data_IF_891803132735
#
_entry.id   IF_891803132735
#
_cell.length_a   1.000
_cell.length_b   1.000
_cell.length_c   1.000
_cell.angle_alpha   90.00
_cell.angle_beta   90.00
_cell.angle_gamma   90.00
#
_symmetry.space_group_name_H-M   'P 1'
#
loop_
_entity.id
_entity.type
_entity.pdbx_description
1 polymer ?
#
# COMPACT_ATOMS: atom_id res chain seq x y z
N UNK A 1 3.75 -2.99 -14.42
CA UNK A 1 3.48 -2.77 -15.33
C UNK A 1 3.71 -1.13 -15.70
N UNK A 2 4.69 -0.80 -14.97
CA UNK A 2 5.00 1.01 -15.23
C UNK A 2 6.18 0.91 -16.26
N UNK A 3 6.36 1.75 -16.63
CA UNK A 3 7.36 1.88 -17.65
C UNK A 3 8.67 1.97 -16.55
N UNK A 4 8.95 2.48 -15.69
CA UNK A 4 9.75 2.82 -14.81
C UNK A 4 10.35 1.66 -14.03
N UNK A 5 9.27 0.85 -13.26
CA UNK A 5 9.42 -0.21 -12.38
C UNK A 5 7.65 -0.35 -11.55
N UNK A 6 7.82 -0.57 -10.34
CA UNK A 6 6.42 -1.27 -9.48
C UNK A 6 6.39 0.28 -8.91
N UNK A 7 5.38 0.82 -9.50
CA UNK A 7 4.76 2.64 -9.04
C UNK A 7 4.14 2.22 -7.67
N UNK A 8 4.24 2.97 -6.76
CA UNK A 8 3.76 2.67 -5.15
C UNK A 8 2.93 3.52 -5.57
N UNK A 9 1.14 2.80 -5.26
CA UNK A 9 -0.12 3.94 -5.17
C UNK A 9 -0.61 4.23 -3.70
N UNK A 10 0.01 3.37 -3.14
CA UNK A 10 -0.84 3.42 -1.58
C UNK A 10 0.53 2.62 -0.80
N UNK A 11 0.75 3.18 0.56
CA UNK A 11 1.00 2.49 1.75
C UNK A 11 0.30 2.71 2.94
N UNK A 12 0.05 1.87 3.45
CA UNK A 12 -0.38 2.14 5.31
C UNK A 12 -0.07 1.05 6.18
N UNK A 13 0.26 1.41 7.02
CA UNK A 13 0.81 0.03 8.10
C UNK A 13 0.26 0.62 9.96
N UNK A 14 0.14 -0.05 10.47
CA UNK A 14 -0.60 0.10 11.90
C UNK A 14 -1.30 -0.10 11.89
N UNK A 15 -2.68 -1.01 10.81
CA UNK A 15 -3.96 -0.85 11.33
C UNK A 15 -4.58 -1.73 12.30
N UNK A 16 -5.47 -1.30 12.94
CA UNK A 16 -6.12 -2.03 14.31
C UNK A 16 -6.04 -3.68 13.42
N UNK A 17 -5.65 -4.30 14.18
CA UNK A 17 -6.39 -6.52 13.58
C UNK A 17 -7.81 -6.32 14.05
N UNK A 18 -8.49 -5.35 14.60
CA UNK A 18 -9.45 -5.64 14.37
C UNK A 18 -10.39 -5.20 13.53
N UNK A 19 -10.27 -4.66 12.43
CA UNK A 19 -10.53 -3.53 11.59
C UNK A 19 -10.57 -4.49 10.22
N UNK A 20 -12.46 -5.11 10.09
CA UNK A 20 -12.48 -5.99 9.31
C UNK A 20 -12.95 -5.44 7.47
N UNK A 21 -12.81 -4.22 7.43
CA UNK A 21 -13.56 -3.20 6.47
C UNK A 21 -12.47 -2.12 6.32
N UNK A 22 -11.89 -1.43 5.38
CA UNK A 22 -11.77 -0.56 4.87
C UNK A 22 -13.18 0.44 4.16
N UNK A 23 -13.85 1.14 4.20
CA UNK A 23 -14.55 2.14 3.25
C UNK A 23 -13.18 2.91 2.48
N UNK A 24 -14.60 2.55 0.85
CA UNK A 24 -14.08 3.45 0.20
C UNK A 24 -13.63 4.78 0.43
N UNK A 25 -12.73 5.17 0.04
CA UNK A 25 -12.14 6.84 -0.04
C UNK A 25 -11.38 7.14 2.05
N UNK A 26 -11.57 6.04 2.60
CA UNK A 26 -10.74 6.27 3.78
C UNK A 26 -9.67 5.40 4.38
N UNK A 27 -9.25 5.59 5.61
CA UNK A 27 -8.12 5.71 6.09
C UNK A 27 -8.74 4.65 7.51
N UNK A 28 -8.16 3.29 8.08
CA UNK A 28 -8.53 3.17 9.27
C UNK A 28 -8.11 4.10 10.12
N UNK A 29 -8.94 4.08 11.38
CA UNK A 29 -8.59 4.97 12.55
C UNK A 29 -6.99 4.49 13.18
N UNK A 30 -6.63 5.72 13.65
CA UNK A 30 -4.57 5.59 13.99
C UNK A 30 -3.66 4.56 13.36
N UNK A 31 -4.10 3.98 11.99
CA UNK A 31 -3.16 3.63 11.12
C UNK A 31 -2.31 4.94 10.32
N UNK A 32 -1.17 4.55 9.86
CA UNK A 32 -0.31 6.03 9.71
C UNK A 32 -0.08 5.20 7.76
N UNK A 33 0.13 6.64 6.94
CA UNK A 33 0.09 6.88 5.44
C UNK A 33 1.68 7.19 5.08
N UNK A 34 2.19 6.51 3.99
CA UNK A 34 3.51 6.86 3.99
C UNK A 34 3.17 7.60 2.11
N UNK A 35 4.73 8.11 2.75
CA UNK A 35 5.04 8.66 0.87
C UNK A 35 4.87 7.55 0.18
N UNK A 36 4.19 7.95 -1.17
CA UNK A 36 3.96 7.25 -2.54
C UNK A 36 4.89 7.85 -3.51
N UNK A 37 5.03 7.05 -4.58
CA UNK A 37 5.66 7.74 -5.91
C UNK A 37 5.55 8.96 -6.22
N UNK A 38 4.07 9.30 -5.72
CA UNK A 38 3.08 10.50 -6.50
C UNK A 38 3.36 11.90 -5.26
N UNK A 39 4.95 11.68 -4.33
CA UNK A 39 5.67 12.22 -3.35
C UNK A 39 4.82 12.90 -2.24
N UNK A 40 3.52 12.43 -2.02
CA UNK A 40 2.77 12.35 -0.74
C UNK A 40 2.34 11.34 0.13
N UNK A 41 1.90 11.26 1.47
CA UNK A 41 0.94 10.64 1.76
C UNK A 41 -0.23 10.50 0.93
N UNK A 42 -0.92 8.91 0.94
CA UNK A 42 -2.34 9.18 1.00
C UNK A 42 -2.60 8.50 -1.28
N UNK A 43 -3.50 7.55 -0.92
CA UNK A 43 -3.61 6.57 -2.31
C UNK A 43 -3.82 7.56 -3.33
N UNK A 44 -3.28 7.09 -4.03
CA UNK A 44 -2.94 7.84 -5.64
C UNK A 44 -4.09 6.63 -6.86
N UNK A 45 -4.85 7.04 -7.26
CA UNK A 45 -5.54 6.14 -8.19
C UNK A 45 -4.94 5.59 -9.48
N UNK A 46 -5.38 5.11 -9.98
CA UNK A 46 -4.56 4.57 -11.78
C UNK A 46 -4.79 5.47 -12.53
N UNK A 47 -3.63 5.58 -13.05
CA UNK A 47 -3.52 6.47 -14.05
C UNK A 47 -2.15 6.15 -15.10
N UNK A 48 -2.80 4.74 -15.82
CA UNK A 48 -1.55 4.07 -17.00
C UNK A 48 -1.19 5.58 -18.09
N UNK A 49 -0.33 5.25 -18.81
CA UNK A 49 -0.56 6.42 -20.35
C UNK A 49 -1.35 5.67 -21.29
N UNK A 50 -1.14 4.69 -21.34
CA UNK A 50 -1.95 3.92 -22.61
C UNK A 50 -2.09 2.41 -22.04
N UNK A 51 -3.13 1.70 -22.65
CA UNK A 51 -3.04 -0.31 -22.54
C UNK A 51 -3.85 -0.30 -21.00
N UNK A 52 -3.52 -1.62 -21.26
CA UNK A 52 -4.44 -2.09 -19.40
C UNK A 52 -3.07 -2.61 -18.48
N UNK A 53 -3.42 -1.77 -17.18
CA UNK A 53 -2.29 -1.87 -16.01
C UNK A 53 -2.64 -2.86 -14.81
N UNK A 54 -1.90 -3.80 -13.82
CA UNK A 54 -2.55 -4.30 -13.10
C UNK A 54 -1.82 -3.80 -11.52
N UNK A 55 -2.98 -3.62 -10.48
CA UNK A 55 -2.60 -3.15 -9.34
C UNK A 55 -3.17 -4.09 -8.21
N UNK A 56 -1.75 -4.26 -7.73
CA UNK A 56 -1.74 -5.18 -6.66
C UNK A 56 -1.96 -4.72 -5.13
N UNK A 57 -2.80 -4.79 -4.88
CA UNK A 57 -3.11 -4.61 -3.53
C UNK A 57 -2.99 -5.66 -2.47
N UNK A 58 -1.77 -5.06 -1.38
CA UNK A 58 -1.38 -6.30 -0.73
C UNK A 58 -1.68 -5.96 0.56
N UNK A 59 -1.86 -7.23 1.53
CA UNK A 59 -2.15 -7.08 2.94
C UNK A 59 -1.10 -8.18 3.61
N UNK A 60 -0.51 -7.21 4.85
CA UNK A 60 0.21 -8.23 5.39
C UNK A 60 -0.41 -8.21 6.87
N UNK A 61 -0.74 -9.36 7.72
CA UNK A 61 -0.89 -9.83 9.08
C UNK A 61 0.74 -10.10 9.49
N UNK A 62 0.85 -8.51 10.62
CA UNK A 62 1.88 -8.64 11.41
C UNK A 62 2.16 -9.15 12.76
N UNK A 63 2.95 -9.66 13.61
CA UNK A 63 3.06 -9.76 14.90
C UNK A 63 3.90 -8.71 15.46
N UNK A 64 4.29 -7.24 15.02
CA UNK A 64 4.51 -6.36 15.68
C UNK A 64 3.79 -4.97 14.67
N UNK A 65 3.73 -4.05 15.47
CA UNK A 65 3.71 -2.69 14.87
C UNK A 65 4.85 -1.57 15.01
N UNK A 66 4.86 -1.39 13.29
CA UNK A 66 6.29 -0.73 12.29
C UNK A 66 6.41 0.56 13.48
N UNK A 67 7.65 1.00 14.09
CA UNK A 67 8.21 2.20 14.25
C UNK A 67 8.67 3.17 13.27
N UNK A 68 7.23 3.66 12.10
CA UNK A 68 8.18 3.50 10.88
C UNK A 68 6.85 5.52 11.23
N UNK A 69 7.76 7.02 10.63
CA UNK A 69 7.18 7.92 10.33
C UNK A 69 6.58 8.05 8.96
N UNK A 70 5.52 8.57 8.55
CA UNK A 70 4.64 8.79 7.89
C UNK A 70 5.25 9.59 6.00
N UNK A 71 7.27 9.54 6.56
CA UNK A 71 7.99 9.51 5.74
C UNK A 71 8.59 8.38 5.24
N UNK A 72 8.47 7.19 5.74
CA UNK A 72 9.08 5.97 5.18
C UNK A 72 8.41 5.25 3.81
N UNK A 73 9.09 5.15 3.23
CA UNK A 73 8.92 4.72 2.34
C UNK A 73 8.93 3.27 2.07
N UNK A 74 8.21 2.67 1.16
CA UNK A 74 7.78 1.37 0.87
C UNK A 74 8.86 0.64 0.97
N UNK A 75 10.19 0.85 0.32
CA UNK A 75 11.68 0.25 1.29
C UNK A 75 11.31 0.06 2.51
N UNK A 76 11.12 1.33 2.95
CA UNK A 76 11.74 1.11 4.99
C UNK A 76 10.19 0.33 5.54
N UNK A 77 9.33 0.32 4.69
CA UNK A 77 8.23 -0.37 5.61
C UNK A 77 8.37 -2.11 5.14
N UNK A 78 8.79 -2.19 4.29
CA UNK A 78 9.27 -3.66 3.57
C UNK A 78 10.71 -4.68 4.27
N UNK A 79 11.13 -3.75 4.75
CA UNK A 79 12.40 -4.24 5.40
C UNK A 79 11.88 -3.93 7.29
N UNK A 80 10.86 -3.30 7.70
CA UNK A 80 10.13 -3.37 9.31
C UNK A 80 9.80 -4.46 9.35
N UNK A 81 8.81 -4.64 7.76
CA UNK A 81 8.25 -6.56 8.40
C UNK A 81 9.04 -7.47 8.46
N UNK A 82 10.18 -7.49 7.55
CA UNK A 82 11.25 -8.90 7.63
C UNK A 82 11.11 -9.05 8.86
N UNK A 83 10.61 -11.14 8.91
CA UNK A 83 10.69 -11.54 10.00
C UNK A 83 9.70 -11.71 10.35
N UNK A 84 8.80 -10.70 10.80
CA UNK A 84 7.41 -10.23 11.24
C UNK A 84 5.90 -10.94 10.27
N UNK A 85 6.07 -11.00 9.62
CA UNK A 85 4.96 -11.59 8.42
C UNK A 85 4.92 -13.05 9.21
N UNK A 86 3.20 -12.94 9.58
CA UNK A 86 2.15 -14.39 10.10
C UNK A 86 1.30 -14.61 8.65
N UNK A 87 0.93 -13.73 7.94
CA UNK A 87 0.23 -14.09 6.77
C UNK A 87 0.40 -13.02 5.15
N UNK A 88 -0.46 -13.35 4.21
CA UNK A 88 -0.13 -12.26 3.40
C UNK A 88 -1.47 -12.56 2.71
N UNK A 89 -2.45 -11.84 2.23
CA UNK A 89 -3.23 -11.58 1.63
C UNK A 89 -2.76 -11.24 -0.05
N UNK A 90 -3.30 -10.86 -1.35
CA UNK A 90 -3.18 -10.72 -2.42
C UNK A 90 -4.61 -10.28 -3.20
N UNK A 91 -4.80 -8.98 -3.85
CA UNK A 91 -5.56 -8.90 -4.46
C UNK A 91 -5.53 -7.99 -5.82
N UNK A 92 -6.03 -8.40 -7.03
CA UNK A 92 -5.71 -7.80 -8.03
C UNK A 92 -6.37 -7.26 -8.96
N UNK A 93 -6.81 -5.57 -8.92
CA UNK A 93 -7.38 -4.95 -10.10
C UNK A 93 -6.81 -4.58 -11.23
N UNK A 94 -7.64 -4.43 -12.11
CA UNK A 94 -7.17 -4.05 -13.81
C UNK A 94 -7.71 -2.81 -14.28
N UNK A 95 -6.88 -1.83 -14.18
CA UNK A 95 -7.53 -0.49 -15.15
C UNK A 95 -6.72 -0.28 -16.96
N UNK A 96 -7.91 -0.29 -17.31
CA UNK A 96 -7.41 0.35 -18.84
C UNK A 96 -7.29 1.69 -19.55
N UNK A 97 -6.53 2.57 -19.92
CA UNK A 97 -6.79 3.60 -20.43
C UNK A 97 -6.37 3.47 -22.12
N UNK A 98 -7.10 4.25 -22.81
CA UNK A 98 -6.91 4.33 -24.51
C UNK A 98 -6.58 5.73 -25.00
#
# INVERSE_FOLDING_TARGET
DAPMGTWVHWTVWNIDPKTVEIPENSVPEGAVEGITDFGKPGYGGPCPPSGTHRYFFKLYALDTTLDLGSDATKSDIEKAMEGHILEKAELIGRYSRE
#
